data_IF_827793581185
#
_entry.id   IF_827793581185
#
_cell.length_a   1.000
_cell.length_b   1.000
_cell.length_c   1.000
_cell.angle_alpha   90.00
_cell.angle_beta   90.00
_cell.angle_gamma   90.00
#
_symmetry.space_group_name_H-M   'P 1'
#
loop_
_entity.id
_entity.type
_entity.pdbx_description
1 polymer ?
#
# COMPACT_ATOMS: atom_id res chain seq x y z
N UNK A 1 19.54 -9.45 4.73
CA UNK A 1 18.47 -9.40 6.00
C UNK A 1 18.96 -7.36 5.71
N UNK A 2 17.72 -7.01 6.01
CA UNK A 2 17.14 -5.67 6.21
C UNK A 2 17.12 -5.06 7.36
N UNK A 3 17.64 -3.90 8.13
CA UNK A 3 17.33 -3.36 9.43
C UNK A 3 16.20 -3.58 10.03
N UNK A 4 15.88 -3.89 11.31
CA UNK A 4 14.59 -4.22 11.75
C UNK A 4 13.85 -3.03 11.25
N UNK A 5 14.02 -1.58 11.78
CA UNK A 5 13.23 -0.51 11.58
C UNK A 5 12.69 -0.47 9.76
N UNK A 6 13.65 -0.73 9.02
CA UNK A 6 13.44 -0.56 7.65
C UNK A 6 12.87 -1.94 7.09
N UNK A 7 12.77 -3.23 7.34
CA UNK A 7 12.42 -4.29 7.33
C UNK A 7 10.71 -4.03 7.35
N UNK A 8 10.19 -3.11 8.50
CA UNK A 8 8.68 -3.15 8.31
C UNK A 8 8.05 -2.32 7.05
N UNK A 9 8.73 -1.49 6.85
CA UNK A 9 8.49 -0.71 5.45
C UNK A 9 8.62 -1.49 4.18
N UNK A 10 9.32 -2.69 4.19
CA UNK A 10 8.76 -3.39 2.87
C UNK A 10 7.60 -4.31 2.91
N UNK A 11 7.10 -4.58 1.40
CA UNK A 11 6.31 -5.64 1.57
C UNK A 11 6.30 -6.91 1.86
N UNK A 12 5.01 -7.80 2.60
CA UNK A 12 4.88 -8.73 3.46
C UNK A 12 6.20 -9.46 3.09
N UNK A 13 5.90 -10.18 1.85
CA UNK A 13 6.53 -10.93 1.06
C UNK A 13 8.15 -11.04 1.37
N UNK A 14 8.53 -9.61 1.19
CA UNK A 14 9.85 -9.66 1.15
C UNK A 14 10.04 -9.46 2.60
N UNK A 15 9.61 -8.82 3.57
CA UNK A 15 9.56 -9.09 4.83
C UNK A 15 9.91 -10.55 5.70
N UNK A 16 9.20 -11.91 5.20
CA UNK A 16 9.26 -13.25 5.26
C UNK A 16 10.44 -13.61 5.10
N UNK A 17 11.65 -13.51 3.72
CA UNK A 17 12.68 -13.71 3.34
C UNK A 17 13.85 -12.73 4.29
N UNK A 18 13.87 -11.58 4.65
CA UNK A 18 14.75 -10.47 5.06
C UNK A 18 14.90 -9.87 5.99
N UNK A 19 13.81 -10.05 6.73
CA UNK A 19 13.16 -8.77 7.89
C UNK A 19 14.31 -9.90 9.22
N UNK A 20 14.77 -9.56 10.17
CA UNK A 20 15.45 -9.66 11.46
C UNK A 20 14.64 -10.99 11.96
N UNK A 21 13.78 -10.54 12.45
CA UNK A 21 12.77 -11.70 13.01
C UNK A 21 12.29 -12.92 12.49
N UNK A 22 12.76 -13.12 11.28
CA UNK A 22 12.65 -14.21 10.49
C UNK A 22 13.33 -14.96 10.19
N UNK A 23 14.87 -14.76 10.23
CA UNK A 23 16.30 -15.46 10.35
C UNK A 23 16.31 -15.81 10.95
N UNK A 24 16.80 -17.38 10.95
CA UNK A 24 17.24 -17.76 12.50
C UNK A 24 18.79 -17.59 12.64
N UNK A 25 18.77 -17.38 13.59
CA UNK A 25 20.36 -16.75 14.49
C UNK A 25 20.43 -14.99 14.64
N UNK A 26 19.81 -14.43 14.52
CA UNK A 26 20.09 -13.14 14.31
C UNK A 26 19.29 -12.25 16.02
N UNK A 27 18.50 -13.40 16.57
CA UNK A 27 18.11 -12.83 17.87
C UNK A 27 17.37 -11.69 18.24
N UNK A 28 17.39 -10.81 19.06
CA UNK A 28 16.77 -9.59 18.97
C UNK A 28 17.79 -8.71 18.63
N UNK A 29 18.61 -8.31 17.51
CA UNK A 29 19.29 -7.36 16.94
C UNK A 29 18.88 -6.82 16.00
N UNK A 30 18.25 -5.83 16.03
CA UNK A 30 17.68 -4.21 15.00
C UNK A 30 18.59 -4.30 13.98
N UNK A 31 19.87 -4.84 13.69
CA UNK A 31 20.68 -5.07 12.34
C UNK A 31 21.13 -3.66 12.09
N UNK A 32 20.49 -2.27 12.76
CA UNK A 32 20.75 -0.87 12.39
C UNK A 32 21.87 -0.36 12.70
N UNK A 33 23.33 -1.52 12.51
CA UNK A 33 24.36 -0.87 13.08
C UNK A 33 25.52 0.06 12.33
N UNK A 34 25.00 -0.11 10.76
CA UNK A 34 25.34 1.57 10.49
C UNK A 34 24.85 2.59 10.33
N UNK A 35 23.61 2.65 10.62
CA UNK A 35 22.62 3.87 10.78
C UNK A 35 23.64 4.59 11.96
N UNK A 36 23.72 3.96 12.78
CA UNK A 36 24.09 4.04 14.34
C UNK A 36 25.62 4.78 13.95
N UNK A 37 26.38 4.54 13.49
CA UNK A 37 27.77 5.39 13.14
C UNK A 37 27.52 6.24 12.33
N UNK A 38 26.55 6.58 10.91
CA UNK A 38 26.58 7.26 10.67
C UNK A 38 25.52 8.48 11.40
N UNK A 39 24.87 8.21 12.12
CA UNK A 39 24.17 9.23 12.73
C UNK A 39 24.95 10.28 13.77
N UNK A 40 26.20 8.96 14.15
CA UNK A 40 27.22 9.98 15.14
C UNK A 40 28.29 10.53 14.58
N UNK A 41 28.45 10.37 13.45
CA UNK A 41 29.13 11.42 12.53
C UNK A 41 28.61 12.42 12.07
N UNK A 42 27.70 12.57 12.13
CA UNK A 42 26.80 13.91 11.91
C UNK A 42 27.15 15.29 12.47
N UNK A 43 27.86 14.20 13.83
CA UNK A 43 28.28 16.06 14.62
C UNK A 43 29.81 16.55 14.52
N UNK A 44 30.58 15.81 13.75
CA UNK A 44 31.64 16.09 12.77
C UNK A 44 31.47 17.38 11.52
N UNK A 45 29.73 17.30 11.23
CA UNK A 45 29.68 18.15 10.34
C UNK A 45 29.73 19.74 10.71
N UNK A 46 29.80 20.25 11.50
CA UNK A 46 30.45 22.13 12.20
C UNK A 46 31.47 21.91 12.12
N UNK A 47 32.35 20.87 12.40
CA UNK A 47 33.62 21.05 12.90
C UNK A 47 34.53 21.41 11.71
N UNK A 48 33.94 20.48 11.40
CA UNK A 48 34.63 19.92 9.24
C UNK A 48 34.45 20.78 8.21
N UNK A 49 33.03 21.51 8.18
CA UNK A 49 32.69 21.94 7.63
C UNK A 49 33.99 23.62 7.15
N UNK A 50 34.79 24.08 7.67
CA UNK A 50 35.74 24.91 6.96
C UNK A 50 37.10 24.75 7.55
N UNK A 51 37.28 23.59 8.01
CA UNK A 51 38.36 22.27 8.08
C UNK A 51 39.41 22.49 6.55
N UNK A 52 40.83 22.50 6.73
CA UNK A 52 41.42 22.04 5.75
C UNK A 52 41.40 20.69 5.19
N UNK A 53 41.80 20.33 4.25
CA UNK A 53 42.00 18.49 4.09
C UNK A 53 42.78 17.78 5.39
N UNK A 54 43.55 18.00 5.55
CA UNK A 54 43.86 17.65 6.84
C UNK A 54 43.58 17.36 8.29
N UNK A 55 42.92 18.97 8.76
CA UNK A 55 42.65 18.91 9.96
C UNK A 55 40.99 18.44 9.65
N UNK A 56 40.39 17.92 8.22
CA UNK A 56 39.12 17.32 8.48
C UNK A 56 39.05 15.99 8.58
N UNK A 57 40.26 15.10 7.87
CA UNK A 57 40.93 13.46 8.14
C UNK A 57 40.89 13.58 9.40
N UNK A 58 41.73 14.70 10.16
CA UNK A 58 42.37 14.09 11.65
C UNK A 58 40.85 14.37 12.78
N UNK A 59 39.80 14.94 12.41
CA UNK A 59 38.63 15.08 12.96
C UNK A 59 38.10 13.63 12.97
N UNK A 60 37.82 13.35 11.59
CA UNK A 60 37.33 12.31 11.31
C UNK A 60 37.95 11.01 12.00
N UNK A 61 39.34 10.79 11.87
CA UNK A 61 39.87 9.49 12.52
C UNK A 61 39.72 9.81 13.90
N UNK A 62 39.67 10.72 14.82
CA UNK A 62 39.80 11.21 16.13
C UNK A 62 38.46 10.92 16.64
N UNK A 63 37.49 10.97 16.02
CA UNK A 63 36.11 11.10 15.96
C UNK A 63 35.67 9.28 16.13
N UNK A 64 35.87 8.74 15.15
CA UNK A 64 35.67 7.30 15.13
C UNK A 64 36.80 6.53 16.35
N UNK A 65 37.98 6.94 16.69
CA UNK A 65 38.94 6.21 17.71
C UNK A 65 38.06 6.22 19.05
N UNK A 66 37.77 7.40 19.21
CA UNK A 66 37.09 7.77 20.79
C UNK A 66 35.30 7.03 20.38
N UNK A 67 34.98 7.06 19.34
CA UNK A 67 33.20 6.14 19.45
C UNK A 67 33.86 4.99 19.59
N UNK A 68 34.78 4.17 19.09
CA UNK A 68 35.01 2.88 19.10
C UNK A 68 35.25 2.13 20.67
N UNK A 69 36.17 3.32 21.19
CA UNK A 69 36.90 3.20 22.64
C UNK A 69 35.76 3.58 23.36
N UNK A 70 34.48 4.45 23.58
CA UNK A 70 33.39 4.24 24.49
C UNK A 70 32.30 3.37 24.02
N UNK A 71 31.99 2.65 22.64
CA UNK A 71 31.48 1.33 22.73
C UNK A 71 32.12 -0.34 23.17
N UNK A 72 33.58 0.32 23.16
CA UNK A 72 34.03 -0.78 23.94
C UNK A 72 34.04 -1.11 25.11
N UNK A 73 34.10 0.23 26.11
CA UNK A 73 33.76 0.37 27.42
C UNK A 73 32.34 0.25 27.84
N UNK A 74 31.33 0.45 26.93
CA UNK A 74 29.89 0.12 27.54
C UNK A 74 29.24 -1.07 26.93
N UNK A 75 30.53 -1.94 26.18
CA UNK A 75 29.97 -3.36 25.91
C UNK A 75 29.78 -4.60 26.85
N UNK A 76 30.20 -4.39 27.65
CA UNK A 76 29.97 -5.31 29.10
C UNK A 76 28.58 -4.83 29.90
N UNK A 77 28.52 -3.47 29.90
CA UNK A 77 26.79 -3.46 30.27
C UNK A 77 25.84 -3.73 29.14
N UNK A 78 25.90 -2.98 27.90
CA UNK A 78 25.17 -3.64 26.92
C UNK A 78 25.22 -5.28 26.97
N UNK A 79 26.11 -5.90 26.62
CA UNK A 79 25.76 -7.33 26.59
C UNK A 79 25.05 -7.87 27.84
N UNK A 80 25.25 -7.22 29.21
CA UNK A 80 24.28 -7.84 30.37
C UNK A 80 22.78 -7.26 30.62
N UNK A 81 22.85 -6.59 30.10
CA UNK A 81 21.45 -5.62 30.31
C UNK A 81 20.46 -6.32 28.92
N UNK A 82 20.81 -6.45 28.09
CA UNK A 82 20.58 -7.37 26.92
C UNK A 82 20.24 -8.76 27.03
N UNK A 83 21.24 -9.61 27.24
CA UNK A 83 21.08 -10.57 28.45
C UNK A 83 19.97 -10.74 29.02
N UNK A 84 20.08 -10.06 30.21
CA UNK A 84 18.97 -9.99 31.05
C UNK A 84 17.50 -9.71 30.57
N UNK A 85 17.43 -8.86 29.77
CA UNK A 85 16.26 -8.46 28.79
C UNK A 85 15.69 -9.78 28.11
N UNK A 86 16.39 -10.32 27.21
CA UNK A 86 16.54 -11.79 26.80
C UNK A 86 15.62 -12.45 27.37
N UNK A 87 16.51 -12.54 28.65
CA UNK A 87 15.60 -14.18 30.21
C UNK A 87 14.91 -13.48 30.20
N UNK A 88 13.96 -12.28 30.11
CA UNK A 88 12.66 -11.58 30.77
C UNK A 88 11.52 -12.02 29.39
N UNK A 89 12.08 -11.53 28.55
CA UNK A 89 11.81 -11.77 27.44
C UNK A 89 11.16 -13.37 27.10
N UNK A 90 12.05 -14.07 27.35
CA UNK A 90 11.74 -15.83 27.09
C UNK A 90 10.50 -16.42 28.12
N UNK A 91 11.27 -16.11 29.87
CA UNK A 91 9.99 -16.18 30.61
C UNK A 91 8.26 -15.78 30.46
N UNK A 92 8.65 -14.60 30.03
CA UNK A 92 7.03 -13.98 30.00
C UNK A 92 6.08 -14.40 28.87
N UNK A 93 7.21 -14.38 27.53
CA UNK A 93 6.52 -14.55 26.08
C UNK A 93 6.03 -16.10 25.86
N UNK A 94 7.27 -17.33 26.35
CA UNK A 94 6.76 -18.55 26.84
C UNK A 94 5.04 -19.14 27.26
N UNK A 95 5.37 -18.07 28.75
CA UNK A 95 3.79 -18.42 29.57
C UNK A 95 3.11 -18.05 28.65
N UNK A 96 2.34 -16.93 28.14
CA UNK A 96 1.89 -16.03 27.10
C UNK A 96 1.31 -17.44 25.77
N UNK A 97 2.71 -17.40 24.94
CA UNK A 97 2.37 -18.09 23.72
C UNK A 97 2.29 -19.97 24.49
N UNK A 98 2.22 -20.61 25.69
CA UNK A 98 1.68 -21.48 26.17
C UNK A 98 0.11 -21.41 26.29
N UNK A 99 -0.20 -20.96 26.57
CA UNK A 99 -2.06 -20.15 26.77
C UNK A 99 -2.56 -19.86 25.55
N UNK A 100 -1.71 -19.53 24.63
CA UNK A 100 -2.61 -19.34 23.27
C UNK A 100 -2.44 -20.07 22.31
N UNK A 101 -1.40 -21.64 22.60
CA UNK A 101 -1.24 -22.98 22.02
C UNK A 101 -2.50 -23.74 22.43
N UNK A 102 -2.33 -23.89 23.90
CA UNK A 102 -3.73 -24.40 24.38
C UNK A 102 -4.78 -24.25 23.94
N UNK A 103 -5.16 -22.97 23.53
CA UNK A 103 -6.77 -22.28 23.28
C UNK A 103 -6.99 -22.61 21.63
N UNK A 104 -5.64 -22.44 21.12
CA UNK A 104 -5.63 -22.75 19.72
C UNK A 104 -5.16 -23.93 18.98
N UNK A 105 -4.96 -24.68 20.32
CA UNK A 105 -4.30 -26.47 19.29
C UNK A 105 -3.35 -26.56 18.92
N UNK A 106 -2.55 -25.50 18.76
CA UNK A 106 -1.13 -25.49 18.15
C UNK A 106 0.28 -26.02 18.97
N UNK A 107 1.20 -26.46 18.19
CA UNK A 107 2.55 -27.36 18.59
C UNK A 107 3.51 -26.16 17.89
N UNK A 108 4.80 -26.22 18.82
CA UNK A 108 5.79 -25.24 18.20
C UNK A 108 5.96 -26.19 16.29
N UNK A 109 5.72 -26.93 16.10
CA UNK A 109 5.79 -27.54 14.72
C UNK A 109 4.61 -26.97 13.35
N UNK A 110 3.47 -26.28 13.96
CA UNK A 110 2.83 -25.10 13.26
C UNK A 110 3.72 -24.35 13.18
N UNK A 111 4.26 -23.12 13.71
CA UNK A 111 4.73 -22.31 13.43
C UNK A 111 5.73 -22.20 12.17
N UNK A 112 6.41 -22.86 11.80
CA UNK A 112 7.09 -22.82 10.31
C UNK A 112 6.10 -23.21 9.71
N UNK A 113 5.36 -24.09 9.84
CA UNK A 113 4.08 -23.98 8.49
C UNK A 113 3.46 -23.32 7.96
N UNK A 114 3.60 -22.51 9.14
CA UNK A 114 2.67 -20.93 9.02
C UNK A 114 3.31 -20.30 8.04
N UNK A 115 4.67 -20.09 8.24
CA UNK A 115 5.75 -18.68 7.49
C UNK A 115 5.63 -19.82 5.89
N UNK A 116 5.54 -21.00 5.71
CA UNK A 116 5.57 -21.65 4.20
C UNK A 116 4.45 -21.36 3.73
N UNK A 117 3.26 -21.28 4.20
CA UNK A 117 2.18 -21.28 3.70
C UNK A 117 1.50 -19.99 3.49
N UNK A 118 2.13 -18.62 4.13
CA UNK A 118 2.36 -17.16 4.17
C UNK A 118 3.01 -17.18 2.84
N UNK A 119 4.61 -17.26 2.46
CA UNK A 119 5.20 -17.46 1.61
C UNK A 119 4.04 -18.05 0.45
N UNK A 120 3.74 -19.27 0.41
CA UNK A 120 3.38 -19.89 -0.71
C UNK A 120 1.99 -19.10 -1.26
N UNK A 121 1.09 -18.47 -0.22
CA UNK A 121 0.04 -17.63 -0.82
C UNK A 121 0.46 -16.50 -1.57
N UNK A 122 1.70 -16.03 -0.72
CA UNK A 122 2.03 -14.06 -0.85
C UNK A 122 2.88 -14.64 -2.42
N UNK A 123 3.46 -15.62 -2.60
CA UNK A 123 4.45 -16.12 -4.38
C UNK A 123 3.05 -16.75 -5.17
N UNK A 124 2.04 -17.04 -4.80
CA UNK A 124 0.58 -17.35 -5.47
C UNK A 124 0.20 -16.39 -5.98
N UNK A 125 -0.07 -15.02 -5.32
CA UNK A 125 -0.45 -13.66 -5.64
C UNK A 125 0.15 -13.25 -6.71
N UNK A 126 -0.49 -14.31 -7.62
CA UNK A 126 0.31 -13.62 -9.38
C UNK A 126 -0.56 -12.22 -9.50
N UNK A 127 0.08 -11.28 -9.82
CA UNK A 127 -1.21 -10.69 -10.54
C UNK A 127 -1.57 -10.86 -11.51
N UNK A 128 -3.03 -10.48 -11.41
CA UNK A 128 -3.88 -11.20 -12.94
C UNK A 128 -3.39 -10.91 -13.70
N UNK A 129 -3.36 -12.19 -14.84
CA UNK A 129 -2.80 -12.03 -16.31
C UNK A 129 -3.41 -10.80 -16.97
N UNK A 130 -2.08 -10.23 -17.75
CA UNK A 130 -2.24 -8.82 -18.64
C UNK A 130 -3.58 -8.79 -19.27
N UNK A 131 -3.98 -9.86 -19.74
CA UNK A 131 -5.46 -9.93 -20.32
C UNK A 131 -6.45 -9.88 -19.02
N UNK A 132 -6.70 -10.33 -17.65
CA UNK A 132 -7.53 -10.94 -16.78
C UNK A 132 -7.62 -9.16 -16.24
N UNK A 133 -6.55 -8.37 -16.23
CA UNK A 133 -6.16 -6.93 -15.34
C UNK A 133 -7.10 -6.00 -16.87
N UNK A 134 -6.88 -6.64 -17.88
CA UNK A 134 -7.77 -5.71 -19.25
C UNK A 134 -8.90 -5.90 -18.90
N UNK A 135 -9.25 -7.39 -18.88
CA UNK A 135 -11.07 -7.84 -18.40
C UNK A 135 -11.45 -6.98 -16.96
N UNK A 136 -10.82 -6.67 -15.55
CA UNK A 136 -11.39 -6.05 -15.07
C UNK A 136 -11.42 -4.50 -15.42
N UNK A 137 -10.24 -3.98 -16.02
CA UNK A 137 -10.43 -2.54 -16.61
C UNK A 137 -12.04 -2.26 -17.54
N UNK A 138 -12.07 -3.32 -18.23
CA UNK A 138 -13.08 -2.87 -19.31
C UNK A 138 -14.43 -3.38 -18.17
N UNK A 139 -14.79 -4.27 -17.04
CA UNK A 139 -15.53 -4.39 -16.50
C UNK A 139 -15.96 -2.91 -16.27
N UNK A 140 -14.91 -2.28 -15.72
CA UNK A 140 -14.76 -1.17 -14.72
C UNK A 140 -15.41 -0.08 -15.77
N UNK A 141 -14.71 0.30 -16.94
CA UNK A 141 -15.21 0.85 -17.80
C UNK A 141 -16.85 0.66 -18.37
N UNK A 142 -17.30 -0.46 -18.44
CA UNK A 142 -18.46 -0.37 -18.49
C UNK A 142 -19.58 -0.26 -17.78
N UNK A 143 -19.34 -0.25 -16.48
CA UNK A 143 -20.05 0.39 -15.46
C UNK A 143 -19.98 1.92 -15.73
N UNK A 144 -18.83 2.34 -15.55
CA UNK A 144 -18.40 4.02 -16.39
C UNK A 144 -19.70 4.57 -17.53
N UNK A 145 -19.69 3.42 -18.61
CA UNK A 145 -20.35 3.86 -19.78
C UNK A 145 -22.07 3.76 -19.12
N UNK A 146 -22.30 2.64 -18.45
CA UNK A 146 -23.93 2.95 -17.75
C UNK A 146 -24.21 4.16 -17.19
N UNK A 147 -23.00 4.36 -16.12
CA UNK A 147 -23.45 5.53 -15.47
C UNK A 147 -23.26 7.34 -16.20
N UNK A 148 -22.77 7.32 -17.33
CA UNK A 148 -22.42 8.19 -18.02
C UNK A 148 -23.60 8.01 -19.18
N UNK A 149 -24.29 7.05 -19.66
CA UNK A 149 -25.58 7.42 -20.37
C UNK A 149 -27.09 7.27 -19.91
N UNK A 150 -27.17 6.78 -18.23
CA UNK A 150 -28.06 7.83 -17.56
C UNK A 150 -27.93 8.77 -17.44
N UNK A 151 -26.51 9.32 -16.72
CA UNK A 151 -26.53 10.81 -16.74
C UNK A 151 -27.02 11.68 -18.02
N UNK A 152 -26.47 11.05 -19.28
CA UNK A 152 -27.39 12.18 -20.37
C UNK A 152 -28.44 11.86 -20.27
N UNK A 153 -28.97 10.77 -20.44
CA UNK A 153 -30.47 10.61 -20.88
C UNK A 153 -31.14 11.63 -19.64
N UNK A 154 -31.26 11.64 -18.70
CA UNK A 154 -31.30 12.62 -17.33
C UNK A 154 -31.24 13.98 -17.80
N UNK A 155 -29.80 14.34 -18.45
CA UNK A 155 -29.75 15.72 -18.76
C UNK A 155 -30.90 16.16 -19.90
N UNK A 156 -30.70 14.99 -21.29
CA UNK A 156 -31.40 15.54 -22.37
C UNK A 156 -33.19 15.54 -22.11
N UNK A 157 -33.67 14.61 -21.24
CA UNK A 157 -35.10 14.46 -20.19
C UNK A 157 -35.51 16.20 -19.70
N UNK A 158 -34.58 16.96 -18.78
CA UNK A 158 -34.28 17.61 -17.91
C UNK A 158 -34.37 18.82 -19.02
N UNK A 159 -33.41 18.83 -19.84
CA UNK A 159 -33.54 20.15 -21.36
C UNK A 159 -34.70 20.15 -22.21
N UNK A 160 -35.20 19.09 -22.64
CA UNK A 160 -36.42 18.54 -23.21
C UNK A 160 -37.86 19.41 -22.23
N UNK A 161 -37.31 18.77 -21.34
CA UNK A 161 -38.47 19.64 -20.04
C UNK A 161 -38.86 20.97 -20.03
N UNK A 162 -37.20 21.46 -20.45
CA UNK A 162 -37.06 23.00 -19.86
C UNK A 162 -37.32 23.64 -21.16
N UNK A 163 -37.41 23.07 -22.57
CA UNK A 163 -38.31 23.37 -23.68
C UNK A 163 -39.49 23.19 -23.62
N UNK A 164 -40.14 22.41 -22.96
CA UNK A 164 -41.54 22.58 -23.30
C UNK A 164 -42.41 22.98 -21.96
N UNK A 165 -41.74 23.30 -21.30
CA UNK A 165 -42.54 23.49 -20.35
C UNK A 165 -42.61 24.77 -19.98
N UNK A 166 -44.07 25.41 -19.25
CA UNK A 166 -45.00 26.84 -19.08
C UNK A 166 -44.27 27.71 -18.37
N UNK A 167 -42.68 27.97 -18.30
CA UNK A 167 -42.27 29.03 -17.51
C UNK A 167 -42.84 30.20 -17.09
N UNK A 168 -42.60 29.83 -15.80
CA UNK A 168 -43.48 30.90 -15.10
C UNK A 168 -42.13 31.47 -14.30
N UNK A 169 -41.94 33.10 -14.50
CA UNK A 169 -40.93 33.49 -14.24
C UNK A 169 -40.04 34.74 -15.40
N UNK A 170 -39.06 35.67 -14.96
CA UNK A 170 -38.78 36.27 -15.58
C UNK A 170 -38.00 36.27 -17.13
N UNK A 171 -37.47 36.85 -18.04
CA UNK A 171 -37.16 36.73 -19.20
C UNK A 171 -35.58 35.99 -18.92
N UNK A 172 -35.03 36.34 -18.04
CA UNK A 172 -33.39 36.29 -17.82
C UNK A 172 -33.37 35.02 -17.39
N UNK A 173 -34.63 34.78 -16.16
CA UNK A 173 -34.37 33.46 -15.37
C UNK A 173 -34.78 32.91 -16.53
N UNK A 174 -35.82 32.99 -17.58
CA UNK A 174 -36.03 31.33 -18.68
C UNK A 174 -34.47 31.46 -19.60
N UNK A 175 -33.72 32.19 -19.73
CA UNK A 175 -32.56 32.25 -20.42
C UNK A 175 -31.25 31.66 -19.83
N UNK A 176 -31.52 31.98 -17.92
CA UNK A 176 -30.45 31.18 -17.48
C UNK A 176 -30.54 29.60 -17.46
N UNK A 177 -31.76 29.58 -17.20
CA UNK A 177 -32.23 27.70 -17.02
C UNK A 177 -31.75 27.18 -18.25
N UNK A 178 -32.15 27.58 -20.03
CA UNK A 178 -32.37 26.88 -20.89
C UNK A 178 -30.66 27.27 -21.19
N UNK A 179 -29.77 28.23 -20.63
CA UNK A 179 -28.25 27.73 -20.90
C UNK A 179 -27.90 26.98 -20.56
N UNK A 180 -28.20 26.94 -19.24
CA UNK A 180 -27.76 25.54 -17.90
C UNK A 180 -27.95 24.50 -18.48
N UNK A 181 -29.39 24.14 -19.01
CA UNK A 181 -30.04 22.64 -19.64
C UNK A 181 -28.91 22.52 -20.42
N UNK A 182 -28.46 23.72 -21.55
CA UNK A 182 -27.69 23.32 -22.95
C UNK A 182 -26.71 22.90 -22.46
N UNK A 183 -26.16 23.50 -21.57
CA UNK A 183 -24.65 23.36 -20.86
C UNK A 183 -24.60 21.66 -20.25
N UNK A 184 -25.37 21.26 -19.68
CA UNK A 184 -25.53 20.25 -18.70
C UNK A 184 -25.96 18.93 -20.09
N UNK A 185 -26.34 18.99 -20.94
CA UNK A 185 -26.77 18.15 -22.01
C UNK A 185 -25.63 17.87 -22.87
N UNK A 186 -24.73 19.18 -23.17
CA UNK A 186 -23.52 19.04 -23.33
C UNK A 186 -22.54 18.18 -23.04
N UNK A 187 -22.65 18.81 -21.77
CA UNK A 187 -21.19 18.24 -20.91
C UNK A 187 -21.58 16.95 -21.03
N UNK A 188 -22.53 16.64 -20.98
CA UNK A 188 -23.31 14.78 -20.03
C UNK A 188 -22.62 14.23 -21.54
N UNK A 189 -22.88 14.64 -22.62
CA UNK A 189 -22.72 13.78 -23.53
C UNK A 189 -21.44 13.88 -23.95
N UNK A 190 -20.60 14.66 -24.06
CA UNK A 190 -18.68 14.94 -23.91
C UNK A 190 -18.13 13.50 -23.25
N UNK A 191 -18.83 13.39 -21.83
CA UNK A 191 -18.39 12.19 -21.29
C UNK A 191 -18.88 10.86 -21.40
N UNK A 192 -20.10 10.78 -21.96
CA UNK A 192 -20.62 9.68 -22.81
C UNK A 192 -19.45 9.28 -23.83
N UNK A 193 -19.52 10.41 -24.22
CA UNK A 193 -18.64 10.11 -25.90
C UNK A 193 -17.04 9.86 -25.50
N UNK A 194 -16.70 10.39 -24.71
CA UNK A 194 -15.20 9.50 -23.45
C UNK A 194 -15.47 8.44 -23.02
N UNK A 195 -16.59 8.11 -22.46
CA UNK A 195 -16.47 6.76 -22.08
C UNK A 195 -16.62 5.49 -23.01
N UNK A 196 -17.75 5.67 -23.75
CA UNK A 196 -17.76 5.36 -25.52
C UNK A 196 -16.33 4.87 -26.02
N UNK A 197 -15.36 5.63 -26.13
CA UNK A 197 -14.37 5.41 -26.50
C UNK A 197 -13.40 4.45 -25.72
N UNK A 198 -13.05 4.91 -24.25
CA UNK A 198 -12.26 3.80 -23.55
C UNK A 198 -12.97 2.26 -23.83
N UNK A 199 -14.37 2.43 -23.22
CA UNK A 199 -14.62 0.84 -24.01
C UNK A 199 -14.12 0.50 -25.38
N UNK A 200 -14.28 1.42 -26.20
CA UNK A 200 -14.09 0.67 -27.55
C UNK A 200 -12.48 0.44 -27.61
N UNK A 201 -11.74 0.87 -26.92
CA UNK A 201 -10.24 0.87 -26.53
C UNK A 201 -9.95 -0.57 -26.10
N UNK A 202 -10.84 -1.03 -25.21
CA UNK A 202 -10.43 -2.06 -24.20
C UNK A 202 -11.02 -3.18 -25.12
N UNK A 203 -12.20 -2.95 -26.03
CA UNK A 203 -12.79 -3.94 -26.53
C UNK A 203 -11.45 -4.60 -27.76
N UNK A 204 -10.57 -3.31 -28.42
CA UNK A 204 -9.76 -3.66 -29.50
C UNK A 204 -8.61 -4.41 -28.60
N UNK A 205 -8.06 -4.00 -27.56
CA UNK A 205 -6.88 -4.89 -26.81
C UNK A 205 -7.51 -6.47 -26.65
N UNK A 206 -8.85 -6.50 -25.95
CA UNK A 206 -9.48 -7.83 -25.54
C UNK A 206 -9.42 -8.53 -26.68
N UNK A 207 -9.79 -8.27 -28.13
CA UNK A 207 -10.16 -8.57 -29.13
C UNK A 207 -11.81 -9.27 -28.70
N UNK A 208 -12.51 -8.51 -28.37
CA UNK A 208 -13.81 -8.86 -28.28
C UNK A 208 -15.11 -8.34 -29.24
N UNK A 209 -15.56 -9.15 -29.67
CA UNK A 209 -16.56 -9.24 -30.82
C UNK A 209 -17.85 -8.75 -30.61
N UNK A 210 -18.16 -9.26 -29.85
CA UNK A 210 -19.30 -8.44 -29.04
C UNK A 210 -19.29 -8.45 -27.76
N UNK A 211 -19.84 -6.77 -27.75
CA UNK A 211 -19.55 -5.78 -26.13
C UNK A 211 -20.52 -6.92 -24.95
N UNK A 212 -19.68 -6.63 -23.76
CA UNK A 212 -20.06 -7.63 -23.13
C UNK A 212 -21.36 -7.28 -21.96
N UNK A 213 -22.44 -7.94 -22.40
CA UNK A 213 -23.64 -7.13 -20.90
C UNK A 213 -23.58 -7.17 -20.06
N UNK A 214 -23.81 -6.20 -19.75
CA UNK A 214 -23.88 -5.89 -17.92
C UNK A 214 -24.71 -6.91 -17.25
N UNK A 215 -24.45 -7.60 -16.48
CA UNK A 215 -24.27 -9.30 -15.82
C UNK A 215 -24.63 -10.38 -16.44
N UNK A 216 -24.05 -10.16 -17.77
CA UNK A 216 -23.69 -11.87 -18.62
C UNK A 216 -22.38 -12.34 -17.79
N UNK A 217 -22.22 -13.63 -18.21
CA UNK A 217 -20.92 -14.46 -17.32
C UNK A 217 -19.79 -13.80 -17.14
N UNK A 218 -19.01 -13.21 -18.31
CA UNK A 218 -17.90 -12.63 -18.06
C UNK A 218 -17.85 -11.62 -17.41
N UNK A 219 -18.73 -10.73 -18.00
CA UNK A 219 -18.80 -9.38 -16.77
C UNK A 219 -19.16 -9.72 -15.43
N UNK A 220 -19.20 -10.54 -14.90
CA UNK A 220 -19.63 -10.59 -13.49
C UNK A 220 -18.65 -11.38 -13.19
N UNK A 221 -17.69 -12.60 -13.56
CA UNK A 221 -16.75 -12.94 -13.26
C UNK A 221 -15.65 -12.06 -12.81
N UNK A 222 -15.37 -10.98 -13.75
CA UNK A 222 -14.36 -9.71 -14.07
C UNK A 222 -14.73 -8.89 -12.95
N UNK A 223 -15.93 -8.24 -12.66
CA UNK A 223 -16.71 -7.69 -11.59
C UNK A 223 -16.58 -8.26 -10.36
N UNK A 224 -16.26 -9.74 -9.93
CA UNK A 224 -16.11 -10.16 -8.55
C UNK A 224 -14.75 -10.20 -8.68
N UNK A 225 -13.94 -10.43 -9.68
CA UNK A 225 -12.33 -10.35 -9.30
C UNK A 225 -11.64 -8.68 -9.23
N UNK A 226 -12.77 -7.72 -9.67
CA UNK A 226 -12.16 -6.52 -9.53
C UNK A 226 -12.73 -6.15 -8.30
N UNK A 227 -13.89 -6.37 -7.21
CA UNK A 227 -14.07 -6.35 -6.09
C UNK A 227 -13.37 -6.99 -5.01
N UNK A 228 -12.84 -8.31 -4.95
CA UNK A 228 -11.80 -9.03 -4.37
C UNK A 228 -10.45 -8.35 -4.35
N UNK A 229 -10.35 -7.36 -5.68
CA UNK A 229 -8.98 -7.15 -5.98
C UNK A 229 -8.83 -5.58 -4.76
N UNK A 230 -10.01 -5.11 -4.82
CA UNK A 230 -9.93 -3.52 -4.46
C UNK A 230 -10.38 -3.91 -2.58
N UNK A 231 -10.82 -5.28 -2.06
CA UNK A 231 -10.80 -5.43 -0.93
C UNK A 231 -9.25 -6.08 -0.39
N UNK A 232 -8.27 -7.06 -1.06
CA UNK A 232 -6.88 -7.02 -0.92
C UNK A 232 -6.57 -5.86 -0.82
N UNK A 233 -6.74 -5.16 -2.05
CA UNK A 233 -5.82 -3.62 -1.90
C UNK A 233 -5.92 -3.01 -0.82
N UNK A 234 -7.20 -3.07 -0.05
CA UNK A 234 -7.50 -2.41 1.06
C UNK A 234 -7.68 -3.01 2.46
N UNK A 235 -7.20 -4.26 2.10
CA UNK A 235 -6.47 -5.42 3.21
C UNK A 235 -4.99 -4.78 4.40
N UNK A 236 -4.57 -4.97 2.35
CA UNK A 236 -3.48 -4.95 2.57
C UNK A 236 -3.03 -3.56 3.12
N UNK A 237 -3.41 -2.30 2.85
CA UNK A 237 -3.25 -0.86 3.03
C UNK A 237 -3.23 -1.14 4.31
N UNK A 238 -4.46 -1.33 5.24
CA UNK A 238 -4.61 -2.01 6.38
C UNK A 238 -3.75 -2.47 7.24
N UNK A 239 -3.12 -3.40 7.18
CA UNK A 239 -1.97 -3.86 7.39
C UNK A 239 -1.23 -2.92 7.55
N UNK A 240 -0.73 -2.68 6.30
CA UNK A 240 0.68 -1.49 6.55
C UNK A 240 0.06 -0.81 7.13
N UNK A 241 -1.14 0.52 7.35
CA UNK A 241 -1.37 1.04 8.64
C UNK A 241 -1.23 0.81 9.81
N UNK A 242 -1.82 -0.36 10.13
CA UNK A 242 -1.55 -1.16 11.94
C UNK A 242 -0.04 -1.25 11.65
N UNK A 243 0.95 -1.62 11.43
CA UNK A 243 2.26 -1.85 11.51
C UNK A 243 2.70 -0.83 11.71
N UNK A 244 2.41 0.40 10.55
CA UNK A 244 3.16 1.51 11.01
C UNK A 244 2.65 2.49 12.20
N UNK A 245 1.39 2.00 12.35
CA UNK A 245 1.21 2.17 13.64
C UNK A 245 1.46 1.80 14.68
N UNK A 246 2.01 0.47 14.82
CA UNK A 246 2.65 -0.09 15.91
C UNK A 246 3.76 0.42 16.39
N UNK A 247 4.71 0.77 15.45
CA UNK A 247 5.76 1.60 15.53
C UNK A 247 6.22 3.27 15.45
N UNK A 248 4.86 3.85 15.66
CA UNK A 248 4.89 5.03 16.30
C UNK A 248 4.82 4.92 17.44
N UNK A 249 4.44 3.70 17.80
CA UNK A 249 3.98 3.67 19.47
C UNK A 249 5.11 3.40 20.21
N UNK A 250 5.82 2.44 19.55
CA UNK A 250 7.06 1.76 20.35
C UNK A 250 8.26 2.77 20.17
#
# INVERSE_FOLDING_TARGET
MVGAFHGHAHNRRCQLDWHPMYISGTGHTEGEGCEHIFSASNELARSTRHANRFHRHQAIEEHFAFWDADKYAALSNYLWTHYREALKSVRLLTAELETIKAELRLSDNDFPGFFDQERIYLDGLKQPAPRDRLSIRYVEVLDELAERRAEWDLARESGNNALNGVHIGSLEQMHDALKQARIRVNSSYAKLQHAEGLVAHCETLLSVDERWLIGGDEYKHFKEEATLGKYRTALDELERLVVMRLFELS
#
